data_IF_035292565824
#
_entry.id   IF_035292565824
#
_cell.length_a   1.000
_cell.length_b   1.000
_cell.length_c   1.000
_cell.angle_alpha   90.00
_cell.angle_beta   90.00
_cell.angle_gamma   90.00
#
_symmetry.space_group_name_H-M   'P 1'
#
loop_
_entity.id
_entity.type
_entity.pdbx_description
1 polymer ?
#
# COMPACT_ATOMS: atom_id res chain seq x y z
N UNK A 1 14.20 40.13 37.48
CA UNK A 1 15.37 38.87 37.50
C UNK A 1 14.31 37.63 37.25
N UNK A 2 15.01 37.31 36.38
CA UNK A 2 14.86 35.61 35.70
C UNK A 2 12.82 35.70 35.04
N UNK A 3 12.89 35.97 33.56
CA UNK A 3 13.11 34.80 32.82
C UNK A 3 13.39 33.33 32.66
N UNK A 4 11.72 32.71 32.72
CA UNK A 4 11.42 31.76 32.41
C UNK A 4 10.57 31.68 30.92
N UNK A 5 11.16 31.38 29.81
CA UNK A 5 10.76 31.09 28.54
C UNK A 5 10.21 30.00 29.09
N UNK A 6 9.67 29.17 29.22
CA UNK A 6 9.73 27.78 29.19
C UNK A 6 9.05 27.28 27.64
N UNK A 7 10.15 26.71 26.55
CA UNK A 7 10.03 26.50 25.17
C UNK A 7 9.00 25.40 24.95
N UNK A 8 8.11 25.80 24.45
CA UNK A 8 7.04 25.02 23.78
C UNK A 8 8.01 24.29 22.44
N UNK A 9 8.61 23.07 22.83
CA UNK A 9 8.71 22.57 22.03
C UNK A 9 7.65 21.51 21.47
N UNK A 10 7.38 21.28 20.48
CA UNK A 10 6.19 21.04 19.61
C UNK A 10 7.07 19.70 19.04
N UNK A 11 7.35 18.41 19.64
CA UNK A 11 7.14 17.39 18.99
C UNK A 11 6.55 16.71 17.58
N UNK A 12 6.64 17.83 16.63
CA UNK A 12 6.53 17.68 15.16
C UNK A 12 7.23 16.66 15.00
N UNK A 13 6.83 14.91 15.22
CA UNK A 13 7.04 13.55 14.36
C UNK A 13 6.76 13.54 13.09
N UNK A 14 7.84 14.30 12.31
CA UNK A 14 8.25 14.17 10.56
C UNK A 14 7.87 12.52 10.47
N UNK A 15 7.05 11.93 9.89
CA UNK A 15 6.76 10.86 9.27
C UNK A 15 7.88 10.97 8.17
N UNK A 16 8.82 10.49 7.78
CA UNK A 16 9.62 9.99 6.71
C UNK A 16 8.63 8.97 5.78
N UNK A 17 8.44 9.47 4.64
CA UNK A 17 7.78 8.75 3.62
C UNK A 17 8.99 7.54 3.09
N UNK A 18 9.07 6.60 4.08
CA UNK A 18 10.26 5.53 2.95
C UNK A 18 9.63 4.66 2.45
N UNK A 19 9.68 4.55 0.71
CA UNK A 19 9.42 3.77 0.07
C UNK A 19 9.30 2.34 0.55
N UNK A 20 7.62 1.89 0.77
CA UNK A 20 7.53 0.84 1.16
C UNK A 20 8.02 -0.74 0.73
N UNK A 21 8.62 -1.13 1.48
CA UNK A 21 9.30 -2.51 0.40
C UNK A 21 7.85 -3.13 0.62
N UNK A 22 7.46 -3.99 -0.45
CA UNK A 22 6.53 -4.55 -0.76
C UNK A 22 6.87 -6.24 -0.48
N UNK A 23 6.60 -6.84 0.04
CA UNK A 23 6.34 -8.48 0.58
C UNK A 23 5.49 -9.17 -0.70
N UNK A 24 6.83 -10.28 -1.40
CA UNK A 24 6.77 -11.10 -1.90
C UNK A 24 5.97 -12.59 -1.63
N UNK A 25 6.12 -12.41 -0.06
CA UNK A 25 5.31 -13.83 0.36
C UNK A 25 3.82 -13.16 0.56
N UNK A 26 3.45 -11.99 1.20
CA UNK A 26 1.96 -11.44 1.02
C UNK A 26 1.11 -11.61 -0.46
N UNK A 27 2.01 -11.38 -1.48
CA UNK A 27 1.27 -11.55 -2.58
C UNK A 27 1.28 -13.11 -3.32
N UNK A 28 1.90 -14.03 -2.53
CA UNK A 28 1.97 -15.63 -2.58
C UNK A 28 0.44 -16.17 -1.59
N UNK A 29 0.77 -15.62 -0.69
CA UNK A 29 -0.55 -15.71 0.37
C UNK A 29 -1.85 -15.38 -0.24
N UNK A 30 -2.19 -14.34 -0.76
CA UNK A 30 -3.24 -13.55 -0.98
C UNK A 30 -3.26 -14.20 -2.00
N UNK A 31 -2.28 -14.81 -3.13
CA UNK A 31 -2.66 -15.80 -4.64
C UNK A 31 -2.94 -17.28 -3.71
N UNK A 32 -3.21 -17.72 -2.82
CA UNK A 32 -3.68 -18.74 -2.23
C UNK A 32 -4.68 -18.50 -1.81
N UNK A 33 -5.31 -17.66 -1.34
CA UNK A 33 -6.58 -17.45 -1.22
C UNK A 33 -7.30 -17.20 -2.16
N UNK A 34 -7.09 -16.08 -3.05
CA UNK A 34 -7.80 -15.57 -3.97
C UNK A 34 -7.05 -15.61 -5.29
N UNK A 35 -7.71 -16.98 -6.09
CA UNK A 35 -7.01 -17.29 -7.48
C UNK A 35 -7.15 -16.31 -8.02
N UNK A 36 -6.48 -16.35 -9.37
CA UNK A 36 -6.93 -15.82 -10.78
C UNK A 36 -8.01 -15.35 -10.76
N UNK A 37 -8.71 -14.22 -11.40
CA UNK A 37 -9.71 -14.10 -11.59
C UNK A 37 -10.08 -15.28 -13.74
N UNK A 38 -9.00 -15.14 -14.11
CA UNK A 38 -9.20 -15.33 -15.49
C UNK A 38 -8.62 -16.93 -15.62
N UNK A 39 -8.38 -17.75 -14.62
CA UNK A 39 -8.08 -19.18 -15.09
C UNK A 39 -7.26 -19.66 -13.77
N UNK A 40 -8.20 -19.52 -12.65
CA UNK A 40 -7.98 -19.87 -11.30
C UNK A 40 -6.51 -20.16 -10.48
N UNK A 41 -5.19 -19.98 -11.46
CA UNK A 41 -4.11 -19.94 -10.84
C UNK A 41 -3.97 -19.18 -9.31
N UNK A 42 -3.35 -20.31 -8.73
CA UNK A 42 -2.47 -19.98 -7.95
C UNK A 42 -1.09 -19.48 -7.49
N UNK A 43 -0.56 -19.60 -8.79
CA UNK A 43 0.78 -19.32 -9.26
C UNK A 43 0.85 -19.00 -10.47
N UNK A 44 2.08 -18.40 -11.02
CA UNK A 44 2.46 -17.53 -12.49
C UNK A 44 1.93 -16.03 -12.18
N UNK A 45 1.57 -15.72 -13.22
CA UNK A 45 0.49 -14.27 -13.94
C UNK A 45 -0.59 -14.61 -13.83
N UNK A 46 -1.33 -13.40 -13.72
CA UNK A 46 -2.66 -13.50 -14.26
C UNK A 46 -3.17 -12.24 -15.00
N UNK A 47 -3.61 -12.92 -16.70
CA UNK A 47 -3.44 -11.94 -17.11
C UNK A 47 -4.54 -10.95 -17.43
N UNK A 48 -4.17 -9.68 -17.37
CA UNK A 48 -5.36 -8.71 -17.15
C UNK A 48 -5.28 -7.98 -15.92
N UNK A 49 -4.86 -8.70 -15.04
CA UNK A 49 -4.66 -8.01 -13.53
C UNK A 49 -3.36 -8.04 -12.99
N UNK A 50 -3.98 -7.34 -12.19
CA UNK A 50 -2.32 -7.22 -10.89
C UNK A 50 -3.01 -7.38 -9.51
N UNK A 51 -2.07 -7.49 -8.24
CA UNK A 51 -2.53 -7.84 -7.34
C UNK A 51 -2.06 -6.04 -6.80
N UNK A 52 -2.72 -5.73 -6.24
CA UNK A 52 -3.13 -3.88 -5.33
C UNK A 52 -3.61 -4.52 -3.92
N UNK A 53 -3.50 -3.11 -3.71
CA UNK A 53 -3.79 -2.86 -1.97
C UNK A 53 -5.30 -1.95 -2.53
N UNK A 54 -6.11 -2.21 -1.06
CA UNK A 54 -7.36 -1.97 -1.24
C UNK A 54 -7.12 -0.16 -0.89
N UNK A 55 -6.60 -0.38 0.36
CA UNK A 55 -5.90 0.56 1.10
C UNK A 55 -4.73 0.98 0.13
N UNK A 56 -4.12 2.27 -0.12
CA UNK A 56 -2.83 2.49 -0.49
C UNK A 56 -1.82 2.18 0.34
N UNK A 57 -0.41 2.31 -0.26
CA UNK A 57 0.21 2.02 1.16
C UNK A 57 0.83 3.32 1.46
N UNK A 58 0.74 4.83 0.07
CA UNK A 58 1.40 5.41 0.53
C UNK A 58 0.14 6.56 1.64
N UNK A 59 -1.15 5.53 1.50
CA UNK A 59 -1.78 6.49 2.82
C UNK A 59 -1.99 5.75 3.98
N UNK A 60 -0.74 4.97 4.08
CA UNK A 60 -0.29 4.01 5.54
C UNK A 60 -1.82 3.08 5.68
N UNK A 61 -1.26 1.99 3.75
CA UNK A 61 -2.21 1.01 3.91
C UNK A 61 -1.26 -0.38 4.38
N UNK A 62 -1.41 -1.73 4.91
CA UNK A 62 -0.89 -2.47 5.43
C UNK A 62 -0.48 -3.72 3.99
N UNK A 63 0.75 -3.70 4.25
CA UNK A 63 1.10 -4.78 3.22
C UNK A 63 0.70 -6.05 3.55
N UNK A 64 -0.25 -6.67 3.69
CA UNK A 64 -0.57 -8.08 3.39
C UNK A 64 -1.91 -8.46 2.99
N UNK A 65 -1.94 -9.61 2.76
CA UNK A 65 -3.22 -10.41 2.05
C UNK A 65 -4.61 -9.54 2.33
N UNK A 66 -4.78 -9.32 3.38
CA UNK A 66 -5.86 -8.86 3.82
C UNK A 66 -6.17 -7.44 3.00
N UNK A 67 -5.22 -6.86 2.85
CA UNK A 67 -5.26 -5.58 1.90
C UNK A 67 -5.00 -5.29 0.66
N UNK A 68 -5.03 -6.84 -0.05
CA UNK A 68 -5.01 -6.68 -1.06
C UNK A 68 -6.19 -7.35 -1.99
N UNK A 69 -5.94 -6.81 -3.00
CA UNK A 69 -7.12 -7.14 -4.01
C UNK A 69 -6.71 -7.47 -5.57
N UNK A 70 -7.39 -8.65 -6.36
CA UNK A 70 -7.51 -8.15 -7.73
C UNK A 70 -7.80 -7.09 -8.48
N UNK A 71 -6.68 -6.35 -9.33
CA UNK A 71 -7.27 -5.23 -9.75
C UNK A 71 -6.78 -4.96 -11.60
N UNK A 72 -7.65 -5.03 -11.97
CA UNK A 72 -7.13 -5.03 -13.59
C UNK A 72 -5.91 -3.66 -14.04
N UNK A 73 -5.07 -4.30 -14.61
CA UNK A 73 -4.37 -3.25 -15.16
C UNK A 73 -4.94 -1.62 -15.62
N UNK A 74 -5.45 -1.35 -16.16
CA UNK A 74 -6.31 -0.17 -16.20
C UNK A 74 -6.79 0.50 -15.11
N UNK A 75 -7.40 0.28 -14.27
CA UNK A 75 -7.82 0.59 -13.18
C UNK A 75 -6.72 0.67 -12.18
N UNK A 76 -5.83 -0.20 -12.04
CA UNK A 76 -4.70 -0.01 -10.78
C UNK A 76 -3.64 1.24 -11.69
N UNK A 77 -3.32 2.25 -12.63
CA UNK A 77 -3.08 2.68 -13.70
C UNK A 77 -4.17 4.13 -13.19
N UNK A 78 -5.51 4.51 -12.90
CA UNK A 78 -6.33 4.99 -13.04
C UNK A 78 -5.92 5.37 -11.10
N UNK A 79 -5.59 4.10 -10.51
CA UNK A 79 -5.45 4.55 -9.07
C UNK A 79 -4.07 4.84 -8.69
N UNK A 80 -3.50 4.69 -9.62
CA UNK A 80 -1.98 4.76 -9.45
C UNK A 80 -1.77 7.04 -9.58
N UNK A 81 -2.67 7.42 -10.56
CA UNK A 81 -2.75 8.88 -10.59
C UNK A 81 -2.92 9.69 -9.28
N UNK A 82 -3.93 9.15 -8.62
CA UNK A 82 -4.85 10.19 -7.26
C UNK A 82 -3.71 9.54 -5.86
N UNK A 83 -3.15 8.33 -5.98
CA UNK A 83 -2.72 7.50 -4.47
C UNK A 83 -0.99 8.67 -4.65
N UNK A 84 -0.53 8.78 -5.62
CA UNK A 84 0.81 10.03 -5.93
C UNK A 84 0.07 11.34 -5.23
N UNK A 85 -0.69 12.00 -5.08
CA UNK A 85 -1.16 13.02 -4.91
C UNK A 85 -1.80 13.73 -3.63
N UNK A 86 -2.75 12.63 -3.13
CA UNK A 86 -3.65 12.49 -2.16
C UNK A 86 -3.58 11.88 -0.79
N UNK A 87 -2.15 11.76 -0.78
CA UNK A 87 -1.93 10.87 0.51
C UNK A 87 -0.59 11.46 0.88
#
# INVERSE_FOLDING_TARGET
>A
MMRWLLALLLLFSFTVDAKQHRSYKAKVEFKQQHPCPTNGATKGRCEGYIIDHIKPLACGGVDSPENMQWQTVEESKAKDKWERVDC
#
